data_IF_202851962285
#
_entry.id   IF_202851962285
#
_cell.length_a   1.000
_cell.length_b   1.000
_cell.length_c   1.000
_cell.angle_alpha   90.00
_cell.angle_beta   90.00
_cell.angle_gamma   90.00
#
_symmetry.space_group_name_H-M   'P 1'
#
loop_
_entity.id
_entity.type
_entity.pdbx_description
1 polymer ?
#
# COMPACT_ATOMS: atom_id res chain seq x y z
N UNK A 1 10.81 -47.44 69.00
CA UNK A 1 9.87 -47.10 67.87
C UNK A 1 10.64 -45.71 67.81
N UNK A 2 10.87 -45.26 66.22
CA UNK A 2 11.46 -43.87 66.15
C UNK A 2 10.68 -43.61 64.86
N UNK A 3 9.55 -42.67 64.59
CA UNK A 3 9.90 -42.11 63.68
C UNK A 3 9.92 -40.94 63.02
N UNK A 4 10.61 -41.31 61.91
CA UNK A 4 11.13 -40.52 60.85
C UNK A 4 10.29 -39.61 60.07
N UNK A 5 10.43 -38.06 60.02
CA UNK A 5 9.43 -36.74 59.47
C UNK A 5 10.31 -36.65 58.01
N UNK A 6 9.81 -37.59 57.12
CA UNK A 6 9.97 -36.65 55.47
C UNK A 6 9.76 -35.06 55.68
N UNK A 7 10.67 -34.32 55.57
CA UNK A 7 10.36 -33.25 55.22
C UNK A 7 10.06 -33.17 53.43
N UNK A 8 8.94 -32.85 53.04
CA UNK A 8 8.57 -32.18 51.60
C UNK A 8 9.12 -31.04 51.42
N UNK A 9 10.28 -30.80 50.55
CA UNK A 9 10.49 -29.14 50.25
C UNK A 9 9.85 -28.83 49.04
N UNK A 10 9.01 -28.24 48.98
CA UNK A 10 8.10 -28.12 48.20
C UNK A 10 9.16 -26.85 47.39
N UNK A 11 9.74 -26.97 45.78
CA UNK A 11 10.13 -25.68 45.60
C UNK A 11 9.20 -24.97 44.94
N UNK A 12 8.62 -23.42 44.75
CA UNK A 12 7.60 -22.80 44.26
C UNK A 12 8.65 -22.25 43.09
N UNK A 13 8.33 -22.81 41.91
CA UNK A 13 8.77 -22.07 40.85
C UNK A 13 7.62 -20.94 40.53
N UNK A 14 8.66 -19.65 40.78
CA UNK A 14 7.79 -18.39 40.75
C UNK A 14 8.15 -18.55 38.91
N UNK A 15 7.36 -18.68 38.60
CA UNK A 15 7.53 -18.36 36.87
C UNK A 15 7.69 -16.60 36.99
N UNK A 16 8.24 -15.88 36.53
CA UNK A 16 8.64 -14.53 36.00
C UNK A 16 7.67 -14.38 34.62
N UNK A 17 6.43 -14.24 34.79
CA UNK A 17 5.62 -13.36 33.58
C UNK A 17 6.13 -12.28 32.86
N UNK A 18 7.57 -12.30 32.35
CA UNK A 18 7.79 -10.77 31.94
C UNK A 18 6.10 -10.60 31.04
N UNK A 19 5.53 -8.88 31.89
CA UNK A 19 4.91 -8.37 31.43
C UNK A 19 5.40 -7.37 30.39
N UNK A 20 5.64 -8.07 28.48
CA UNK A 20 5.46 -7.48 27.54
C UNK A 20 4.71 -6.32 27.57
N UNK A 21 5.51 -4.68 28.49
CA UNK A 21 5.02 -3.58 27.84
C UNK A 21 4.09 -3.18 26.48
N UNK A 22 3.10 -3.39 25.92
CA UNK A 22 2.67 -2.82 24.22
C UNK A 22 3.34 -1.22 24.57
N UNK A 23 4.85 -0.98 24.17
CA UNK A 23 5.39 0.13 24.05
C UNK A 23 4.50 1.04 22.81
N UNK A 24 3.67 2.16 22.98
CA UNK A 24 3.11 2.44 22.07
C UNK A 24 3.80 2.78 20.99
N UNK A 25 2.72 3.08 19.66
CA UNK A 25 2.70 3.30 18.22
C UNK A 25 4.18 3.98 17.78
N UNK A 26 4.70 4.59 18.83
CA UNK A 26 6.06 5.77 18.31
C UNK A 26 7.31 4.82 17.77
N UNK A 27 7.53 3.46 18.38
CA UNK A 27 9.00 2.77 18.00
C UNK A 27 9.53 1.74 17.23
N UNK A 28 8.24 1.74 16.23
CA UNK A 28 8.57 0.82 14.75
C UNK A 28 9.47 1.64 14.22
N UNK A 29 10.78 0.97 13.78
CA UNK A 29 11.63 1.13 12.80
C UNK A 29 10.77 1.10 11.29
N UNK A 30 11.67 2.08 10.63
CA UNK A 30 11.61 1.51 9.06
C UNK A 30 11.99 -0.22 8.67
N UNK A 31 12.83 -0.62 9.12
CA UNK A 31 13.37 -1.79 8.73
C UNK A 31 11.82 -2.68 9.18
N UNK A 32 11.37 -2.69 10.26
CA UNK A 32 10.17 -3.51 10.68
C UNK A 32 8.96 -2.89 9.45
N UNK A 33 8.82 -1.86 9.27
CA UNK A 33 7.61 -1.50 8.42
C UNK A 33 7.92 -1.76 6.92
N UNK A 34 9.01 -1.98 6.28
CA UNK A 34 9.14 -2.41 4.82
C UNK A 34 9.34 -3.99 4.89
N UNK A 35 9.49 -4.92 6.24
CA UNK A 35 8.92 -6.39 6.44
C UNK A 35 7.63 -5.98 6.28
N UNK A 36 6.25 -5.47 7.04
CA UNK A 36 5.16 -5.77 7.01
C UNK A 36 4.77 -5.53 5.55
N UNK A 37 5.05 -4.64 4.63
CA UNK A 37 5.05 -4.20 3.49
C UNK A 37 5.40 -5.09 2.70
N UNK A 38 6.46 -6.01 3.20
CA UNK A 38 6.69 -7.26 1.75
C UNK A 38 6.11 -8.44 2.18
N UNK A 39 5.46 -9.00 3.56
CA UNK A 39 4.82 -9.84 3.46
C UNK A 39 3.34 -9.23 2.93
N UNK A 40 2.70 -8.32 3.13
CA UNK A 40 1.13 -7.82 2.46
C UNK A 40 0.46 -7.46 4.07
N UNK A 41 1.42 -7.75 5.12
CA UNK A 41 0.31 -7.89 6.75
C UNK A 41 0.86 -6.29 7.55
N UNK A 42 -0.80 -6.55 8.09
CA UNK A 42 -1.01 -5.16 9.15
C UNK A 42 0.00 -3.71 8.95
N UNK A 43 -0.74 -3.31 7.72
CA UNK A 43 0.38 -2.42 6.92
C UNK A 43 -0.56 -0.96 7.89
N UNK A 44 -1.74 -1.43 8.28
CA UNK A 44 -2.49 -0.17 9.11
C UNK A 44 -1.96 0.29 10.49
N UNK A 45 -0.53 -0.64 10.75
CA UNK A 45 -0.48 -0.53 12.49
C UNK A 45 1.09 0.40 11.80
N UNK A 46 1.49 0.73 10.75
CA UNK A 46 2.55 1.33 10.34
C UNK A 46 2.33 3.01 10.46
N UNK A 47 2.97 3.63 11.84
CA UNK A 47 2.84 4.91 11.85
C UNK A 47 3.09 6.03 10.61
N UNK A 48 2.10 6.99 10.77
CA UNK A 48 2.47 7.86 9.42
C UNK A 48 4.03 8.86 9.82
N UNK A 49 4.72 8.60 10.99
CA UNK A 49 5.93 9.39 10.69
C UNK A 49 6.81 8.29 9.95
N UNK A 50 6.95 6.94 10.01
CA UNK A 50 7.50 6.07 9.45
C UNK A 50 7.08 5.90 7.80
N UNK A 51 5.96 5.99 7.66
CA UNK A 51 5.27 6.39 6.09
C UNK A 51 6.46 7.49 5.70
N UNK A 52 5.92 8.66 6.42
CA UNK A 52 6.77 9.67 6.07
C UNK A 52 8.81 9.72 5.38
N UNK A 53 9.15 8.80 6.63
CA UNK A 53 10.39 8.50 6.04
C UNK A 53 10.64 7.45 5.34
N UNK A 54 9.92 6.46 4.67
CA UNK A 54 10.10 5.31 3.66
C UNK A 54 10.08 5.97 2.48
N UNK A 55 9.11 7.06 1.97
CA UNK A 55 8.36 7.49 0.96
C UNK A 55 9.25 8.68 0.52
N UNK A 56 9.42 9.15 -0.68
CA UNK A 56 9.61 10.38 -1.37
C UNK A 56 8.62 11.12 -1.00
N UNK A 57 9.15 12.68 -0.32
CA UNK A 57 8.30 13.50 -0.10
C UNK A 57 7.03 13.63 -0.68
N UNK A 58 7.04 14.02 -2.13
CA UNK A 58 5.75 13.95 -3.03
C UNK A 58 5.06 12.99 -2.98
N UNK A 59 5.31 11.57 -3.04
CA UNK A 59 4.74 10.22 -2.56
C UNK A 59 4.03 10.44 -1.40
N UNK A 60 4.41 10.81 -0.15
CA UNK A 60 4.14 10.40 0.90
C UNK A 60 2.85 11.72 1.16
N UNK A 61 3.12 12.85 0.51
CA UNK A 61 2.25 14.22 0.19
C UNK A 61 0.90 13.35 -0.20
N UNK A 62 1.30 12.51 -1.66
CA UNK A 62 -0.26 12.15 -2.31
C UNK A 62 -0.59 11.20 -1.69
N UNK A 63 0.05 10.23 -1.23
CA UNK A 63 -0.40 8.64 -0.48
C UNK A 63 -1.27 8.93 0.43
N UNK A 64 -0.34 10.18 1.27
CA UNK A 64 -1.37 9.72 2.80
C UNK A 64 -1.97 11.45 3.07
N UNK A 65 -1.79 12.03 2.66
CA UNK A 65 -2.49 13.56 2.61
C UNK A 65 -2.98 14.25 1.25
N UNK A 66 -3.71 13.57 0.60
CA UNK A 66 -4.15 13.59 -0.50
C UNK A 66 -3.88 14.74 -1.62
N UNK A 67 -2.53 14.99 -1.42
CA UNK A 67 -1.78 15.98 -2.61
C UNK A 67 -2.47 15.27 -3.87
N UNK A 68 -2.26 16.47 -4.87
CA UNK A 68 -2.22 16.09 -6.21
C UNK A 68 -0.88 16.76 -6.92
N UNK A 69 -0.42 16.13 -7.53
CA UNK A 69 1.45 16.14 -7.99
C UNK A 69 0.75 17.28 -9.40
N UNK A 70 1.80 18.19 -9.81
CA UNK A 70 1.65 18.88 -10.92
C UNK A 70 1.09 17.99 -12.67
N UNK A 71 0.45 18.62 -13.02
CA UNK A 71 0.40 17.90 -14.19
C UNK A 71 1.31 17.79 -15.44
N UNK A 72 1.30 16.85 -16.43
CA UNK A 72 3.01 16.80 -16.93
C UNK A 72 3.99 16.84 -16.64
N UNK A 73 4.37 16.33 -14.87
CA UNK A 73 5.47 16.07 -14.32
C UNK A 73 5.47 14.88 -13.94
N UNK A 74 4.76 13.91 -14.14
CA UNK A 74 5.02 12.72 -13.47
C UNK A 74 5.65 11.37 -14.23
N UNK A 75 6.71 11.13 -13.59
CA UNK A 75 7.62 10.24 -14.63
C UNK A 75 7.24 8.92 -14.99
N UNK A 76 5.97 8.35 -14.61
CA UNK A 76 5.30 7.25 -15.42
C UNK A 76 4.15 7.71 -16.40
N UNK A 77 3.87 9.28 -16.64
CA UNK A 77 3.06 9.77 -17.46
C UNK A 77 3.78 8.77 -19.00
N UNK A 78 4.40 9.09 -19.86
CA UNK A 78 5.27 8.56 -20.34
C UNK A 78 6.03 6.91 -20.32
N UNK A 79 5.47 6.36 -19.22
CA UNK A 79 5.78 4.75 -19.53
C UNK A 79 4.92 3.92 -20.18
N UNK A 80 5.62 3.15 -21.06
CA UNK A 80 4.78 2.35 -22.21
C UNK A 80 4.98 0.40 -22.19
N UNK A 81 6.22 0.81 -21.38
CA UNK A 81 6.41 -0.93 -21.42
C UNK A 81 5.46 -1.56 -20.67
N UNK A 82 5.23 -2.88 -21.23
CA UNK A 82 4.07 -4.10 -20.36
C UNK A 82 5.00 -4.10 -18.99
N UNK A 83 3.42 -4.37 -18.13
CA UNK A 83 3.84 -5.06 -16.83
C UNK A 83 2.57 -4.17 -15.66
N UNK A 84 2.86 -4.14 -14.56
CA UNK A 84 1.96 -4.13 -13.64
C UNK A 84 2.34 -2.69 -12.86
N UNK A 85 1.67 -1.65 -12.76
CA UNK A 85 1.45 -0.71 -11.61
C UNK A 85 1.32 -0.84 -9.85
N UNK A 86 1.82 -1.01 -9.14
CA UNK A 86 1.61 -0.94 -8.08
C UNK A 86 1.86 0.16 -7.21
N UNK A 87 0.80 0.18 -6.00
CA UNK A 87 1.06 1.56 -5.07
C UNK A 87 2.37 1.81 -4.71
N UNK A 88 2.90 3.17 -4.57
CA UNK A 88 4.37 3.68 -3.88
C UNK A 88 4.47 2.93 -2.49
N UNK A 89 3.13 2.87 -1.54
CA UNK A 89 3.33 2.69 -0.10
C UNK A 89 3.53 1.59 -0.13
N UNK A 90 2.26 0.44 -0.30
CA UNK A 90 2.12 -0.67 0.48
C UNK A 90 2.04 -1.28 -1.01
N UNK A 91 2.42 -1.49 -1.83
CA UNK A 91 2.88 -1.89 -3.17
C UNK A 91 1.66 -3.15 -3.69
N UNK A 92 0.31 -2.37 -3.36
CA UNK A 92 -0.85 -3.19 -3.70
C UNK A 92 -1.05 -3.31 -5.53
N UNK A 93 -0.99 -4.33 -6.43
CA UNK A 93 -1.00 -4.12 -7.78
C UNK A 93 -2.04 -3.57 -7.85
N UNK A 94 -2.57 -2.38 -8.35
CA UNK A 94 -3.76 -1.90 -8.67
C UNK A 94 -4.04 -1.12 -10.47
N UNK A 95 -3.28 -1.15 -11.22
CA UNK A 95 -3.37 -0.70 -12.94
C UNK A 95 -2.06 -2.18 -13.30
N UNK A 96 -2.69 -2.63 -14.65
CA UNK A 96 -1.96 -3.26 -15.92
C UNK A 96 -1.37 -2.13 -16.70
N UNK A 97 0.02 -2.02 -17.50
CA UNK A 97 0.18 -1.46 -18.69
C UNK A 97 -1.09 -1.75 -19.82
N UNK A 98 -1.81 -2.47 -20.14
CA UNK A 98 -2.47 -2.74 -21.28
C UNK A 98 -4.10 -1.77 -20.77
N UNK A 99 -4.17 -1.51 -19.74
CA UNK A 99 -5.30 -0.58 -19.43
C UNK A 99 -4.97 0.84 -19.14
N UNK A 100 -3.83 0.84 -19.50
CA UNK A 100 -3.07 2.32 -19.61
C UNK A 100 -3.59 3.18 -21.20
N UNK A 101 -3.97 4.39 -21.17
CA UNK A 101 -4.20 5.28 -22.41
C UNK A 101 -3.79 6.93 -22.20
N UNK A 102 -3.54 7.20 -23.52
CA UNK A 102 -3.28 8.70 -23.52
C UNK A 102 -4.71 9.40 -23.09
N UNK A 103 -5.26 10.07 -21.68
CA UNK A 103 -6.41 11.00 -22.23
C UNK A 103 -6.07 12.52 -21.96
N UNK A 104 -4.56 12.53 -22.17
CA UNK A 104 -4.30 14.22 -22.59
C UNK A 104 -4.76 15.12 -21.07
N UNK A 105 -4.76 14.43 -20.22
CA UNK A 105 -5.11 15.08 -18.48
C UNK A 105 -3.53 15.32 -17.96
N UNK A 106 -2.83 14.72 -18.39
CA UNK A 106 -1.32 15.44 -17.62
C UNK A 106 -0.80 14.68 -16.60
N UNK A 107 -2.06 13.36 -16.50
CA UNK A 107 -1.67 11.96 -15.47
C UNK A 107 -1.66 10.67 -15.80
N UNK A 108 -0.86 9.75 -15.59
CA UNK A 108 -1.27 9.04 -16.05
C UNK A 108 -2.93 8.25 -15.73
N UNK A 109 -3.46 7.80 -16.94
CA UNK A 109 -4.91 7.35 -17.33
C UNK A 109 -4.88 6.03 -17.66
N UNK A 110 -5.96 5.57 -16.79
CA UNK A 110 -6.51 3.96 -17.36
C UNK A 110 -7.52 3.80 -16.96
N UNK A 111 -8.01 3.01 -17.92
CA UNK A 111 -9.64 2.50 -18.27
C UNK A 111 -9.97 1.37 -17.53
N UNK A 112 -9.32 0.61 -16.77
CA UNK A 112 -9.52 -0.54 -15.90
C UNK A 112 -8.91 -0.94 -14.84
N UNK A 113 -8.98 -1.35 -13.47
CA UNK A 113 -8.00 -1.94 -12.71
C UNK A 113 -7.81 -3.03 -12.46
N UNK A 114 -6.50 -3.30 -12.13
CA UNK A 114 -5.81 -4.50 -12.06
C UNK A 114 -7.04 -5.48 -11.46
N UNK A 115 -7.18 -5.19 -10.15
CA UNK A 115 -7.69 -6.23 -8.78
C UNK A 115 -8.35 -4.75 -8.31
N UNK A 116 -10.28 -5.34 -8.28
CA UNK A 116 -11.11 -4.51 -7.44
C UNK A 116 -10.73 -4.84 -6.49
N UNK A 117 -10.35 -6.02 -5.43
CA UNK A 117 -10.35 -5.58 -4.34
C UNK A 117 -8.92 -4.71 -2.98
N UNK A 118 -8.14 -4.40 -4.33
CA UNK A 118 -6.59 -3.31 -3.89
C UNK A 118 -7.85 -2.00 -4.13
N UNK A 119 -8.95 -1.87 -5.04
CA UNK A 119 -8.88 -0.63 -4.71
C UNK A 119 -10.21 0.14 -4.37
N UNK A 120 -10.62 0.64 -3.44
CA UNK A 120 -11.81 1.33 -3.19
C UNK A 120 -12.29 2.32 -3.62
N UNK A 121 -12.89 2.58 -3.95
CA UNK A 121 -13.96 4.58 -4.54
C UNK A 121 -15.03 5.00 -3.96
N UNK A 122 -14.27 6.34 -2.91
CA UNK A 122 -15.22 6.89 -2.18
C UNK A 122 -15.43 8.04 -2.43
N UNK A 123 -17.09 8.67 -2.24
CA UNK A 123 -17.12 10.44 -3.08
C UNK A 123 -16.74 11.70 -1.92
N UNK A 124 -15.85 11.94 -3.08
CA UNK A 124 -15.19 13.17 -2.54
C UNK A 124 -15.98 14.72 -3.08
N UNK A 125 -16.37 15.88 -2.07
CA UNK A 125 -17.18 16.50 -2.15
C UNK A 125 -15.83 17.97 -2.03
N UNK A 126 -15.19 17.67 -1.66
CA UNK A 126 -13.68 18.78 -1.83
C UNK A 126 -14.04 19.63 -3.42
N UNK A 127 -13.58 20.99 -2.57
CA UNK A 127 -13.23 22.15 -3.65
C UNK A 127 -14.77 21.99 -4.14
N UNK A 128 -15.95 22.29 -3.68
CA UNK A 128 -17.38 22.05 -4.28
C UNK A 128 -17.74 21.46 -5.42
N UNK A 129 -16.76 20.40 -5.85
CA UNK A 129 -16.90 19.16 -6.36
C UNK A 129 -17.18 17.85 -6.17
N UNK A 130 -18.00 17.27 -7.36
CA UNK A 130 -18.63 15.80 -7.32
C UNK A 130 -17.92 14.50 -7.77
N UNK A 131 -16.45 14.27 -7.09
CA UNK A 131 -16.04 13.07 -7.50
C UNK A 131 -16.14 11.77 -7.27
N UNK A 132 -15.22 11.02 -7.38
CA UNK A 132 -15.21 9.64 -7.07
C UNK A 132 -13.29 9.66 -6.77
N UNK A 133 -12.89 9.62 -5.43
CA UNK A 133 -11.56 9.80 -5.34
C UNK A 133 -11.54 8.08 -5.08
N UNK A 134 -10.32 7.93 -5.69
CA UNK A 134 -9.85 6.28 -5.75
C UNK A 134 -8.71 5.95 -4.60
N UNK A 135 -8.93 5.50 -3.90
CA UNK A 135 -8.05 4.43 -2.80
C UNK A 135 -7.30 3.27 -3.33
N UNK A 136 -6.24 2.72 -2.36
CA UNK A 136 -6.37 1.40 -2.18
C UNK A 136 -6.71 1.06 -1.12
N UNK A 137 -6.66 -0.49 -0.93
CA UNK A 137 -7.34 -1.29 0.33
C UNK A 137 -6.36 -0.39 1.36
N UNK A 138 -5.26 -0.25 1.25
CA UNK A 138 -4.63 0.46 2.74
C UNK A 138 -4.99 1.78 2.71
N UNK A 139 -5.61 2.58 1.87
CA UNK A 139 -6.14 3.57 2.47
C UNK A 139 -5.06 4.74 1.83
N UNK A 140 -4.10 4.81 0.90
CA UNK A 140 -3.59 5.23 -0.06
C UNK A 140 -4.19 6.19 -1.04
N UNK A 141 -4.09 7.45 -1.03
CA UNK A 141 -4.85 8.64 -2.30
C UNK A 141 -4.23 7.89 -3.40
N UNK A 142 -4.91 7.53 -4.46
CA UNK A 142 -4.09 7.33 -5.98
C UNK A 142 -4.48 8.89 -6.95
N UNK A 143 -5.38 9.16 -6.75
CA UNK A 143 -6.49 10.38 -7.87
C UNK A 143 -7.62 9.83 -7.59
N UNK A 144 -8.44 10.23 -8.89
CA UNK A 144 -10.24 10.08 -9.03
C UNK A 144 -10.70 9.28 -10.31
N UNK A 145 -11.43 8.99 -10.11
CA UNK A 145 -12.09 8.34 -11.47
C UNK A 145 -13.31 9.02 -12.07
N UNK A 146 -13.26 9.24 -13.49
CA UNK A 146 -14.24 10.16 -14.01
C UNK A 146 -14.85 9.12 -15.25
N UNK A 147 -16.01 9.38 -15.47
CA UNK A 147 -16.72 8.27 -16.61
C UNK A 147 -17.09 9.40 -18.14
N UNK A 148 -15.96 9.20 -18.50
CA UNK A 148 -15.13 10.33 -19.52
C UNK A 148 -13.95 9.44 -20.36
N UNK A 149 -14.03 7.80 -20.24
CA UNK A 149 -12.92 7.06 -19.96
C UNK A 149 -13.64 6.28 -21.63
N UNK A 150 -12.53 5.66 -22.25
CA UNK A 150 -13.15 5.04 -23.44
C UNK A 150 -13.72 3.39 -23.20
N UNK A 151 -14.37 2.78 -24.11
CA UNK A 151 -14.77 1.48 -24.38
C UNK A 151 -13.34 0.21 -23.80
N UNK A 152 -13.85 -0.78 -22.95
CA UNK A 152 -15.24 -1.00 -22.75
C UNK A 152 -15.72 -0.44 -21.21
N UNK A 153 -15.27 0.19 -20.65
CA UNK A 153 -15.63 0.54 -19.43
C UNK A 153 -16.25 1.76 -19.42
N UNK A 154 -15.93 2.87 -20.14
CA UNK A 154 -16.30 4.20 -19.91
C UNK A 154 -15.54 4.77 -18.92
N UNK A 155 -14.97 4.24 -18.13
CA UNK A 155 -14.40 5.17 -16.77
C UNK A 155 -12.78 5.53 -17.40
N UNK A 156 -12.25 6.53 -16.83
CA UNK A 156 -11.15 6.99 -16.75
C UNK A 156 -10.54 6.95 -15.45
N UNK A 157 -9.92 6.31 -15.13
CA UNK A 157 -8.95 6.22 -13.22
C UNK A 157 -7.51 7.54 -13.44
N UNK A 158 -7.47 8.80 -13.51
CA UNK A 158 -6.90 9.72 -13.23
C UNK A 158 -5.95 9.68 -12.10
N UNK A 159 -4.63 9.09 -12.19
CA UNK A 159 -3.62 8.98 -11.40
C UNK A 159 -2.69 9.40 -11.23
N UNK A 160 -1.92 9.65 -9.91
CA UNK A 160 -0.91 10.41 -9.60
C UNK A 160 0.31 9.43 -9.83
N UNK A 161 1.08 10.17 -10.77
CA UNK A 161 2.67 9.37 -11.07
C UNK A 161 3.67 8.68 -9.49
N UNK A 162 3.29 9.64 -8.77
CA UNK A 162 3.61 9.84 -7.61
C UNK A 162 2.99 8.75 -6.58
N UNK A 163 2.15 8.26 -6.54
CA UNK A 163 1.01 7.36 -6.11
C UNK A 163 1.51 6.29 -6.47
N UNK A 164 2.32 5.71 -7.69
CA UNK A 164 2.69 4.20 -7.91
C UNK A 164 3.98 4.28 -8.38
N UNK A 165 4.36 2.91 -8.43
CA UNK A 165 5.45 2.30 -8.58
C UNK A 165 5.39 1.68 -10.24
N UNK A 166 6.24 1.08 -11.18
CA UNK A 166 6.11 0.30 -12.28
C UNK A 166 6.90 -0.91 -11.69
N UNK A 167 6.43 -2.00 -12.50
CA UNK A 167 6.85 -3.22 -12.11
C UNK A 167 7.09 -3.70 -13.94
N UNK A 168 8.26 -3.84 -14.64
CA UNK A 168 8.12 -4.28 -16.00
C UNK A 168 7.90 -5.84 -15.67
N UNK A 169 7.08 -5.88 -16.75
CA UNK A 169 6.53 -7.59 -17.15
C UNK A 169 8.18 -8.69 -16.96
N UNK A 170 8.84 -8.59 -17.13
CA UNK A 170 10.40 -9.69 -16.80
C UNK A 170 10.55 -9.66 -15.83
N UNK A 171 10.50 -8.63 -14.73
CA UNK A 171 10.88 -8.82 -12.90
C UNK A 171 9.37 -9.78 -12.24
N UNK A 172 8.49 -9.14 -13.27
CA UNK A 172 7.44 -10.17 -12.53
C UNK A 172 7.60 -11.88 -12.66
N UNK A 173 8.23 -12.19 -13.95
CA UNK A 173 8.33 -13.65 -14.38
C UNK A 173 9.45 -14.27 -13.35
N UNK A 174 10.56 -13.11 -13.32
CA UNK A 174 12.01 -13.60 -12.26
C UNK A 174 11.70 -14.10 -11.29
N UNK A 175 10.03 -13.31 -10.07
CA UNK A 175 10.36 -13.51 -9.41
C UNK A 175 9.08 -14.06 -8.88
N UNK A 176 8.28 -14.44 -10.23
CA UNK A 176 7.39 -16.06 -9.72
C UNK A 176 8.05 -16.97 -8.78
N UNK A 177 7.43 -17.72 -7.90
CA UNK A 177 7.62 -18.78 -7.51
C UNK A 177 8.04 -19.54 -8.60
N UNK A 178 8.98 -20.99 -8.54
CA UNK A 178 9.43 -21.67 -9.36
C UNK A 178 8.67 -22.80 -9.05
N UNK A 179 7.31 -23.39 -10.19
CA UNK A 179 6.61 -24.26 -10.05
C UNK A 179 5.06 -23.74 -9.88
N UNK A 180 4.35 -22.99 -10.83
CA UNK A 180 3.44 -22.64 -11.08
C UNK A 180 2.81 -23.24 -11.97
N UNK A 181 2.42 -24.25 -12.08
CA UNK A 181 2.52 -24.97 -13.47
C UNK A 181 0.99 -25.69 -12.94
#
# INVERSE_FOLDING_TARGET
MKLSAFYCMCALLVSSCASESLGGDSDMSVAQAKRLVAEQRAMETIPDAVWAEMLPALSYKVLWQGATERPFTGPLLEEKRDGVYVTAGCKLPVFHARHKYESGSGWPSFWEVFNRENVVLKKDFSWGMRRMEVLSKCGEHLGHVFEDGPKPTGLRYCINSAALEFIPAQRVIENAPAGAD
#
